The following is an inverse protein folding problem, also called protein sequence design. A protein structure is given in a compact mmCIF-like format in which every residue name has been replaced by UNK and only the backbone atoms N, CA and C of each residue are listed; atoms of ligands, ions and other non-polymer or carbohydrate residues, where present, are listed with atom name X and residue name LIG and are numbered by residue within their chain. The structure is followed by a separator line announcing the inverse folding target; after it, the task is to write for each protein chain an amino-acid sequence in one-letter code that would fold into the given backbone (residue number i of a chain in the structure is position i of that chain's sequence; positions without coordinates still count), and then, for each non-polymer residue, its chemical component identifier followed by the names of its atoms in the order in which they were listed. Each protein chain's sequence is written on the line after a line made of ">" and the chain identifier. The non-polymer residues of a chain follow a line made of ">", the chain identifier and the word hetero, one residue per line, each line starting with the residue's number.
data_IF_470884041340
#
_entry.id   IF_470884041340
#
_cell.length_a   1.000
_cell.length_b   1.000
_cell.length_c   1.000
_cell.angle_alpha   90.00
_cell.angle_beta   90.00
_cell.angle_gamma   90.00
#
_symmetry.space_group_name_H-M   'P 1'
#
loop_
_entity.id
_entity.type
_entity.pdbx_description
1 polymer ?
#
# COMPACT_ATOMS: atom_id res chain seq x y z
N UNK A 1 -6.53 21.60 -10.88
CA UNK A 1 -6.77 21.21 -12.59
C UNK A 1 -7.13 19.91 -12.22
N UNK A 2 -7.56 19.32 -13.60
CA UNK A 2 -8.18 18.03 -13.32
C UNK A 2 -6.47 16.70 -14.44
N UNK A 3 -6.57 16.39 -12.94
CA UNK A 3 -5.02 15.90 -13.34
C UNK A 3 -5.53 14.38 -14.31
N UNK A 4 -5.01 14.23 -15.49
CA UNK A 4 -5.42 13.14 -15.97
C UNK A 4 -4.86 11.84 -15.76
N UNK A 5 -5.81 10.85 -15.51
CA UNK A 5 -5.09 10.13 -15.00
C UNK A 5 -3.90 9.03 -15.16
N UNK A 6 -2.82 8.58 -14.57
CA UNK A 6 -1.58 8.04 -15.29
C UNK A 6 -2.18 6.62 -15.78
N UNK A 7 -1.63 6.36 -17.06
CA UNK A 7 -1.84 5.56 -18.25
C UNK A 7 -1.32 4.35 -17.77
N UNK A 8 -1.74 2.94 -17.30
CA UNK A 8 -1.47 1.84 -16.98
C UNK A 8 -1.22 0.84 -18.01
N UNK A 9 0.33 0.17 -17.95
CA UNK A 9 0.72 -0.84 -18.71
C UNK A 9 0.00 -1.90 -18.65
N UNK A 10 -0.98 -2.52 -19.11
CA UNK A 10 -1.58 -3.68 -18.66
C UNK A 10 -0.39 -5.54 -19.04
N UNK A 11 1.03 -5.12 -19.86
CA UNK A 11 1.75 -6.08 -20.06
C UNK A 11 2.43 -6.00 -18.76
N UNK A 12 2.61 -5.07 -17.61
CA UNK A 12 3.44 -4.81 -15.93
C UNK A 12 2.29 -4.64 -15.48
N UNK A 13 1.41 -5.51 -14.93
CA UNK A 13 0.54 -5.57 -14.09
C UNK A 13 0.92 -5.82 -12.39
N UNK A 14 2.22 -6.55 -12.25
CA UNK A 14 1.91 -6.91 -10.97
C UNK A 14 3.12 -5.74 -10.56
N UNK A 15 3.46 -4.41 -11.11
CA UNK A 15 4.14 -3.64 -11.12
C UNK A 15 3.40 -2.57 -10.90
N UNK A 16 1.88 -2.58 -10.79
CA UNK A 16 1.78 -1.41 -11.14
C UNK A 16 0.32 -0.99 -9.70
N UNK A 17 1.81 -0.30 -9.57
CA UNK A 17 1.22 0.65 -8.00
C UNK A 17 0.06 1.84 -8.15
N UNK A 18 -0.22 1.87 -8.75
CA UNK A 18 -1.30 3.02 -9.43
C UNK A 18 -2.95 2.15 -8.95
N UNK A 19 -2.80 1.32 -9.62
CA UNK A 19 -3.65 0.14 -9.15
C UNK A 19 -3.99 -0.25 -7.93
N UNK A 20 -2.85 -0.66 -7.60
CA UNK A 20 -2.66 -0.93 -5.87
C UNK A 20 -3.03 0.29 -5.01
N UNK A 21 -2.77 1.59 -5.33
CA UNK A 21 -2.99 2.62 -4.18
C UNK A 21 -4.73 2.82 -4.45
N UNK A 22 -5.17 2.13 -6.09
CA UNK A 22 -6.55 2.22 -5.98
C UNK A 22 -7.54 1.45 -4.84
N UNK A 23 -7.13 0.37 -5.23
CA UNK A 23 -7.30 -0.80 -4.28
C UNK A 23 -7.72 -0.60 -3.06
N UNK A 24 -6.64 0.17 -2.18
CA UNK A 24 -6.15 0.32 -0.91
C UNK A 24 -7.19 1.45 -0.60
N UNK A 25 -7.31 2.45 -1.31
CA UNK A 25 -8.57 3.49 -1.17
C UNK A 25 -10.00 2.84 -1.13
N UNK A 26 -10.56 1.70 -2.51
CA UNK A 26 -11.46 1.23 -2.12
C UNK A 26 -11.80 0.10 -0.54
N UNK A 27 -10.31 -0.48 0.03
CA UNK A 27 -11.05 -0.87 0.48
C UNK A 27 -10.98 0.00 2.23
N UNK A 28 -10.12 1.35 2.32
CA UNK A 28 -10.73 2.16 3.06
C UNK A 28 -11.88 2.29 3.10
N UNK A 29 -12.58 3.12 1.93
CA UNK A 29 -13.83 3.70 1.91
C UNK A 29 -14.53 2.21 2.51
N UNK A 30 -14.43 1.02 1.97
CA UNK A 30 -15.17 -0.09 2.29
C UNK A 30 -15.34 -0.10 4.42
N UNK A 31 -13.57 -0.23 4.40
CA UNK A 31 -13.55 -0.14 6.43
C UNK A 31 -14.44 0.87 7.33
N UNK A 32 -14.27 2.25 6.78
CA UNK A 32 -15.05 3.55 6.90
C UNK A 32 -16.70 3.40 6.98
N UNK A 33 -16.74 2.44 6.03
CA UNK A 33 -18.37 2.08 5.56
C UNK A 33 -18.82 1.51 6.64
N UNK A 34 -17.93 0.45 7.01
CA UNK A 34 -18.33 -0.75 8.00
C UNK A 34 -18.48 -0.20 9.25
N UNK A 35 -17.79 0.23 9.73
CA UNK A 35 -17.64 1.36 10.60
C UNK A 35 -18.72 1.77 11.41
N UNK A 36 -19.38 2.80 9.95
CA UNK A 36 -20.53 3.53 10.46
C UNK A 36 -21.58 2.61 10.95
N UNK A 37 -21.74 1.22 10.60
CA UNK A 37 -23.12 0.19 10.27
C UNK A 37 -23.00 -0.47 12.33
N UNK A 38 -22.07 0.19 13.17
CA UNK A 38 -22.12 -0.09 14.77
C UNK A 38 -23.34 0.68 15.00
N UNK A 39 -24.35 1.18 14.86
CA UNK A 39 -25.26 1.25 15.81
C UNK A 39 -26.99 1.03 14.62
N UNK A 40 -27.39 0.40 15.69
CA UNK A 40 -29.00 -0.09 14.91
C UNK A 40 -29.34 -0.46 14.09
N UNK A 41 -28.37 -0.15 12.82
CA UNK A 41 -28.53 -0.83 11.42
C UNK A 41 -28.38 -1.94 11.13
N UNK A 42 -27.85 -3.05 12.19
CA UNK A 42 -27.72 -4.72 11.86
C UNK A 42 -28.36 -5.42 11.88
N UNK A 43 -30.01 -4.89 11.90
CA UNK A 43 -31.20 -5.61 12.23
C UNK A 43 -31.86 -5.56 10.70
N UNK A 44 -31.44 -4.69 9.57
CA UNK A 44 -31.81 -4.90 8.13
C UNK A 44 -30.78 -4.57 7.14
N UNK A 45 -29.02 -4.78 7.28
CA UNK A 45 -28.72 -4.81 5.84
C UNK A 45 -28.45 -6.47 5.52
N UNK A 46 -28.62 -6.68 4.36
CA UNK A 46 -28.38 -8.13 3.93
C UNK A 46 -26.94 -7.88 3.75
N UNK A 47 -26.35 -9.26 3.79
CA UNK A 47 -24.75 -9.35 3.73
C UNK A 47 -24.01 -8.79 2.29
N UNK A 48 -24.16 -7.46 1.92
CA UNK A 48 -23.67 -7.24 1.17
C UNK A 48 -21.72 -8.02 1.49
N UNK A 49 -21.33 -8.58 -0.11
CA UNK A 49 -19.96 -9.16 -0.04
C UNK A 49 -19.28 -7.90 0.21
N UNK A 50 -18.50 -8.01 1.86
CA UNK A 50 -18.05 -6.91 2.24
C UNK A 50 -16.37 -7.45 1.46
N UNK A 51 -15.48 -6.15 0.96
CA UNK A 51 -14.11 -6.65 0.73
C UNK A 51 -13.57 -7.63 1.37
N UNK A 52 -12.92 -9.02 1.64
CA UNK A 52 -12.05 -9.52 2.55
C UNK A 52 -10.66 -9.09 3.02
N UNK A 53 -10.17 -7.94 2.68
CA UNK A 53 -9.19 -7.01 3.42
C UNK A 53 -9.80 -6.35 4.25
N UNK A 54 -11.33 -6.03 4.42
CA UNK A 54 -11.66 -5.10 6.00
C UNK A 54 -11.55 -5.69 7.16
N UNK A 55 -11.83 -7.39 7.24
CA UNK A 55 -11.55 -8.29 8.66
C UNK A 55 -10.49 -8.81 8.37
N UNK A 56 -9.38 -8.87 7.10
CA UNK A 56 -8.87 -9.31 7.02
C UNK A 56 -9.15 -11.02 6.91
N UNK A 57 -9.79 -11.13 6.66
CA UNK A 57 -9.98 -12.69 6.20
C UNK A 57 -9.51 -12.88 5.04
N UNK A 58 -9.28 -12.59 3.94
CA UNK A 58 -8.11 -12.54 2.39
C UNK A 58 -7.20 -13.39 2.95
N UNK A 59 -6.19 -13.33 3.91
CA UNK A 59 -5.19 -14.12 4.77
C UNK A 59 -5.31 -15.24 4.93
N UNK A 60 -6.55 -15.98 6.05
CA UNK A 60 -7.19 -16.42 6.16
C UNK A 60 -7.21 -17.41 5.59
N UNK A 61 -7.80 -17.29 4.22
CA UNK A 61 -7.77 -18.64 3.09
C UNK A 61 -6.86 -19.53 3.03
N UNK A 62 -5.56 -18.68 2.89
CA UNK A 62 -4.05 -18.78 2.84
C UNK A 62 -3.65 -19.58 4.05
N UNK A 63 -3.92 -19.51 4.98
CA UNK A 63 -3.44 -20.12 6.18
C UNK A 63 -4.51 -20.68 6.96
N UNK A 64 -5.45 -21.96 6.47
CA UNK A 64 -6.26 -22.43 7.21
C UNK A 64 -6.23 -22.93 8.79
N UNK A 65 -5.06 -23.50 8.78
CA UNK A 65 -4.87 -24.57 9.99
C UNK A 65 -3.88 -23.08 11.17
N UNK A 66 -3.58 -21.84 11.17
CA UNK A 66 -3.21 -21.03 11.64
C UNK A 66 -4.33 -20.78 12.78
N UNK A 67 -3.89 -20.49 13.81
CA UNK A 67 -4.96 -20.78 14.72
C UNK A 67 -4.89 -19.18 15.47
N UNK A 68 -3.55 -18.69 15.00
CA UNK A 68 -3.61 -17.26 15.99
C UNK A 68 -4.11 -16.38 14.14
N UNK A 69 -4.03 -16.75 13.15
CA UNK A 69 -4.66 -16.26 12.59
C UNK A 69 -6.21 -15.99 12.25
N UNK A 70 -6.26 -16.92 12.47
CA UNK A 70 -8.29 -17.55 12.80
C UNK A 70 -8.38 -15.98 13.71
N UNK A 71 -8.35 -16.04 15.08
CA UNK A 71 -8.32 -15.31 15.96
C UNK A 71 -7.50 -13.81 16.17
N UNK A 72 -7.13 -13.43 15.12
CA UNK A 72 -6.83 -11.98 14.83
C UNK A 72 -7.85 -11.69 13.71
N UNK A 73 -8.29 -12.64 12.92
CA UNK A 73 -9.25 -12.06 11.82
C UNK A 73 -10.83 -11.85 12.46
N UNK A 74 -10.76 -12.94 13.39
CA UNK A 74 -11.79 -12.42 14.97
C UNK A 74 -12.34 -11.44 14.99
N UNK A 75 -11.02 -10.52 15.70
CA UNK A 75 -10.67 -9.27 16.31
C UNK A 75 -11.08 -8.34 15.03
N UNK A 76 -10.46 -8.49 14.02
CA UNK A 76 -10.58 -7.63 12.62
C UNK A 76 -12.30 -6.97 12.47
N UNK A 77 -12.75 -8.10 12.82
CA UNK A 77 -14.84 -8.77 12.04
C UNK A 77 -15.18 -7.50 13.22
N UNK A 78 -14.66 -7.86 14.11
CA UNK A 78 -15.49 -6.69 15.72
C UNK A 78 -14.74 -5.08 15.27
N UNK A 79 -13.44 -4.95 14.88
CA UNK A 79 -12.96 -3.31 14.69
C UNK A 79 -12.36 -4.05 13.29
N UNK A 80 -12.53 -3.38 12.48
CA UNK A 80 -12.09 -3.23 10.96
C UNK A 80 -10.70 -1.97 10.69
N UNK A 81 -10.51 -1.45 12.00
CA UNK A 81 -9.94 -0.15 12.31
C UNK A 81 -8.51 -0.34 13.24
N UNK A 82 -9.02 -1.90 13.70
CA UNK A 82 -7.19 -1.67 14.90
C UNK A 82 -6.06 -1.69 14.38
N UNK A 83 -4.99 -1.33 14.44
CA UNK A 83 -3.51 -0.86 13.62
C UNK A 83 -2.61 -2.15 13.75
N UNK A 84 -3.33 -2.37 15.36
CA UNK A 84 -2.37 -3.58 15.81
C UNK A 84 -2.81 -4.91 15.53
N UNK A 85 -3.85 -5.23 15.40
CA UNK A 85 -4.42 -6.50 15.15
C UNK A 85 -4.32 -6.64 13.60
N UNK A 86 -3.79 -5.49 13.02
CA UNK A 86 -3.59 -5.96 11.48
C UNK A 86 -2.08 -6.33 11.59
N UNK A 87 -1.13 -5.25 12.22
CA UNK A 87 0.18 -6.03 12.20
C UNK A 87 0.40 -7.22 12.72
N UNK A 88 0.07 -7.92 13.80
CA UNK A 88 0.27 -8.81 14.27
C UNK A 88 -0.53 -9.87 12.98
N UNK A 89 -1.63 -9.86 12.38
CA UNK A 89 -2.23 -10.51 11.52
C UNK A 89 -0.93 -10.86 10.16
N UNK A 90 -0.02 -9.89 9.57
CA UNK A 90 0.44 -9.78 8.72
C UNK A 90 1.60 -10.45 9.33
N UNK A 91 2.31 -10.23 10.55
CA UNK A 91 3.49 -10.33 10.85
C UNK A 91 3.38 -11.79 11.38
N UNK A 92 1.80 -12.86 11.84
CA UNK A 92 1.80 -13.88 11.51
C UNK A 92 1.40 -14.93 10.58
N UNK A 93 1.60 -14.45 9.21
CA UNK A 93 1.28 -14.70 7.70
C UNK A 93 2.89 -14.83 7.20
N UNK A 94 3.75 -13.28 7.89
CA UNK A 94 5.44 -13.75 7.33
C UNK A 94 5.95 -14.63 8.24
N UNK A 95 5.55 -15.04 9.31
CA UNK A 95 6.12 -15.78 10.00
C UNK A 95 5.97 -17.40 10.00
N UNK A 96 4.84 -17.69 8.98
CA UNK A 96 4.69 -19.09 8.21
C UNK A 96 5.54 -19.46 7.59
N UNK A 97 6.18 -20.26 7.75
CA UNK A 97 7.27 -20.77 6.94
C UNK A 97 7.10 -21.39 5.55
N UNK A 98 5.97 -21.66 5.31
CA UNK A 98 5.34 -21.69 3.71
C UNK A 98 5.65 -21.04 2.57
N UNK A 99 5.88 -21.31 1.23
CA UNK A 99 5.89 -20.65 0.46
C UNK A 99 4.78 -20.01 0.11
N UNK A 100 4.04 -19.00 0.15
CA UNK A 100 3.06 -18.33 -0.52
C UNK A 100 3.08 -17.94 -2.18
N UNK A 101 2.14 -17.76 -2.22
CA UNK A 101 1.43 -18.13 -4.19
C UNK A 101 1.68 -16.00 -3.59
N UNK A 102 2.52 -15.74 -5.37
CA UNK A 102 2.46 -14.02 -5.15
C UNK A 102 1.04 -13.37 -4.69
N UNK A 103 0.05 -14.14 -5.20
CA UNK A 103 -1.18 -13.28 -4.50
C UNK A 103 -1.04 -12.84 -2.90
N UNK A 104 -1.19 -14.17 -2.63
CA UNK A 104 -0.94 -14.24 -0.94
C UNK A 104 0.27 -13.02 -1.04
N UNK A 105 1.16 -12.85 -1.06
CA UNK A 105 2.24 -11.92 -1.04
C UNK A 105 1.72 -10.51 -1.15
N UNK A 106 0.78 -9.68 -2.24
CA UNK A 106 0.10 -8.70 -2.31
C UNK A 106 -0.77 -8.92 -1.60
N UNK A 107 -1.26 -9.86 -0.85
CA UNK A 107 -2.30 -9.24 -0.25
C UNK A 107 -1.62 -9.08 1.61
N UNK A 108 -0.44 -9.49 1.74
CA UNK A 108 0.04 -9.45 3.03
C UNK A 108 0.47 -8.02 3.03
N UNK A 109 0.84 -7.39 1.79
CA UNK A 109 1.35 -5.85 1.81
C UNK A 109 0.39 -5.06 1.22
N UNK A 110 -0.54 -4.98 1.06
CA UNK A 110 -2.00 -4.16 0.91
C UNK A 110 -2.57 -4.51 2.41
N UNK A 111 -2.63 -5.57 3.62
CA UNK A 111 -2.81 -5.18 4.50
C UNK A 111 -2.34 -4.28 5.94
N UNK A 112 -0.80 -4.78 5.18
CA UNK A 112 0.59 -3.86 5.89
C UNK A 112 0.00 -2.30 5.60
N UNK A 113 -0.16 -2.14 4.35
CA UNK A 113 -0.49 -0.78 4.06
C UNK A 113 -1.87 0.13 4.86
N UNK A 114 -2.78 -0.75 4.98
CA UNK A 114 -3.95 -0.19 5.89
C UNK A 114 -3.89 1.14 6.91
N UNK A 115 -3.41 0.70 7.70
CA UNK A 115 -3.12 1.58 9.06
C UNK A 115 -2.32 2.48 8.60
N UNK A 116 -1.37 2.72 7.67
CA UNK A 116 -1.04 4.24 6.85
C UNK A 116 -1.90 4.85 5.83
N UNK A 117 -2.74 4.10 5.65
CA UNK A 117 -3.86 5.12 4.57
C UNK A 117 -5.16 5.07 6.04
N UNK A 118 -4.99 4.82 6.68
CA UNK A 118 -5.76 5.22 7.87
C UNK A 118 -5.71 6.18 8.88
N UNK A 119 -4.47 6.92 8.23
CA UNK A 119 -3.24 7.77 8.88
C UNK A 119 -2.98 7.53 10.38
N UNK A 120 -2.81 6.08 10.44
CA UNK A 120 -1.64 5.94 11.66
C UNK A 120 -0.61 5.10 11.26
N UNK A 121 0.42 6.25 11.14
CA UNK A 121 1.68 6.34 10.54
C UNK A 121 2.85 6.40 12.01
N UNK A 122 3.27 4.59 11.89
CA UNK A 122 4.69 4.62 12.79
C UNK A 122 5.52 4.05 12.58
N UNK A 123 7.05 4.52 12.67
CA UNK A 123 8.16 3.65 12.35
C UNK A 123 7.67 2.45 11.91
N UNK A 124 6.92 1.29 12.99
CA UNK A 124 6.94 -0.18 13.08
C UNK A 124 6.15 0.00 12.07
N UNK A 125 4.87 0.60 11.50
CA UNK A 125 4.06 -0.11 10.68
C UNK A 125 4.66 0.41 9.37
N UNK A 126 5.45 1.33 8.95
CA UNK A 126 6.37 1.56 7.66
C UNK A 126 6.82 0.13 7.62
N UNK A 127 7.69 -0.04 8.95
CA UNK A 127 8.89 -1.02 8.38
C UNK A 127 8.19 -2.28 8.30
N UNK A 128 6.98 -2.68 8.84
CA UNK A 128 5.87 -4.00 7.93
C UNK A 128 5.72 -3.68 6.29
N UNK A 129 5.44 -2.62 6.35
CA UNK A 129 4.73 -2.00 4.85
C UNK A 129 6.13 -2.24 4.16
N UNK A 130 7.18 -2.17 4.59
CA UNK A 130 8.31 -2.45 3.79
C UNK A 130 9.08 -3.99 3.48
N UNK A 131 8.51 -4.23 4.71
CA UNK A 131 9.08 -6.00 4.33
C UNK A 131 8.38 -6.74 3.61
N UNK A 132 6.60 -6.42 4.03
CA UNK A 132 5.99 -6.77 2.60
C UNK A 132 6.23 -6.28 1.68
N UNK A 133 6.04 -5.01 1.04
CA UNK A 133 6.46 -4.84 -0.22
C UNK A 133 7.69 -5.12 -1.00
N UNK A 134 8.81 -5.78 -0.23
CA UNK A 134 10.04 -6.18 -0.42
C UNK A 134 9.91 -7.94 -0.77
N UNK A 135 9.17 -8.45 -0.09
CA UNK A 135 8.85 -9.76 -0.20
C UNK A 135 7.83 -10.18 -0.93
N UNK A 136 7.12 -9.18 -1.36
CA UNK A 136 6.16 -9.56 -3.18
C UNK A 136 6.92 -8.77 -4.18
N UNK A 137 8.03 -8.30 -4.31
CA UNK A 137 8.99 -7.83 -5.60
C UNK A 137 9.71 -9.14 -5.20
N UNK A 138 10.41 -9.94 -4.16
CA UNK A 138 11.02 -11.10 -4.25
C UNK A 138 10.45 -12.06 -5.03
N UNK A 139 9.22 -12.10 -4.49
CA UNK A 139 8.73 -13.26 -4.86
C UNK A 139 7.98 -13.08 -6.68
N UNK A 140 7.94 -12.15 -7.05
CA UNK A 140 7.66 -11.51 -8.74
C UNK A 140 9.01 -11.82 -8.98
N UNK A 141 9.64 -11.49 -8.69
CA UNK A 141 11.39 -11.36 -9.74
C UNK A 141 11.58 -13.32 -9.67
N UNK A 142 11.61 -13.80 -8.54
CA UNK A 142 11.85 -15.19 -8.33
C UNK A 142 10.73 -16.16 -9.30
N UNK A 143 9.39 -15.85 -9.44
CA UNK A 143 8.52 -16.44 -10.16
C UNK A 143 8.56 -16.52 -11.60
N UNK A 144 8.79 -15.04 -11.88
CA UNK A 144 9.52 -14.54 -13.29
C UNK A 144 10.11 -15.42 -13.99
N UNK A 145 11.58 -15.44 -13.18
CA UNK A 145 12.88 -15.97 -13.74
C UNK A 145 12.55 -17.06 -13.44
N UNK A 146 11.63 -18.21 -12.95
CA UNK A 146 11.40 -19.55 -13.04
C UNK A 146 10.66 -20.12 -14.26
N UNK A 147 9.41 -19.34 -14.44
CA UNK A 147 8.51 -19.11 -15.52
C UNK A 147 9.44 -19.09 -16.97
N UNK A 148 10.61 -17.81 -16.75
CA UNK A 148 11.34 -18.07 -18.26
C UNK A 148 12.32 -18.99 -18.05
N UNK A 149 12.83 -20.05 -17.15
CA UNK A 149 13.75 -20.72 -17.28
C UNK A 149 12.67 -21.98 -17.73
N UNK A 150 11.47 -22.31 -17.46
CA UNK A 150 11.00 -23.24 -18.07
C UNK A 150 10.07 -23.18 -19.82
N UNK A 151 10.27 -21.85 -19.81
CA UNK A 151 9.82 -21.46 -21.34
C UNK A 151 11.02 -21.77 -22.13
N UNK A 152 11.93 -21.43 -21.88
CA UNK A 152 13.62 -21.68 -22.43
C UNK A 152 14.03 -23.40 -22.28
N UNK A 153 13.49 -24.20 -21.59
CA UNK A 153 13.31 -25.77 -21.39
C UNK A 153 12.43 -26.52 -22.25
N UNK A 154 11.25 -25.47 -22.22
CA UNK A 154 10.12 -26.04 -23.63
C UNK A 154 11.00 -26.03 -25.38
N UNK A 155 11.09 -24.57 -25.11
CA UNK A 155 11.80 -24.27 -26.60
C UNK A 155 13.79 -25.32 -26.64
N UNK A 156 13.77 -25.54 -25.85
CA UNK A 156 15.28 -26.59 -25.74
C UNK A 156 14.98 -28.16 -25.93
N UNK A 157 13.65 -28.38 -26.21
CA UNK A 157 13.04 -29.55 -26.11
C UNK A 157 13.81 -30.70 -27.37
N UNK A 158 14.47 -30.26 -28.19
CA UNK A 158 14.97 -31.08 -29.56
C UNK A 158 16.15 -30.72 -28.83
N UNK A 159 16.54 -30.19 -28.44
CA UNK A 159 18.09 -30.41 -27.27
C UNK A 159 18.31 -31.11 -26.00
N UNK A 160 19.30 -32.19 -26.36
CA UNK A 160 18.97 -33.41 -25.30
C UNK A 160 19.77 -32.87 -23.98
N UNK A 161 19.07 -32.30 -23.40
CA UNK A 161 18.54 -31.56 -21.78
C UNK A 161 18.00 -33.05 -20.46
N UNK A 162 18.89 -34.19 -20.94
CA UNK A 162 18.33 -35.42 -20.20
C UNK A 162 18.61 -35.20 -18.74
N UNK A 163 19.03 -33.99 -17.65
CA UNK A 163 19.39 -33.66 -16.52
C UNK A 163 18.83 -32.49 -15.75
N UNK A 164 18.10 -32.22 -16.24
CA UNK A 164 17.38 -30.95 -15.72
C UNK A 164 16.15 -31.53 -15.59
N UNK A 165 15.43 -31.88 -14.51
CA UNK A 165 13.86 -31.64 -13.98
C UNK A 165 13.26 -30.51 -13.94
N UNK A 166 12.65 -29.75 -14.70
CA UNK A 166 12.03 -28.53 -14.79
C UNK A 166 10.44 -29.07 -14.59
N UNK A 167 10.03 -28.77 -13.55
CA UNK A 167 8.20 -29.05 -12.97
C UNK A 167 7.50 -28.23 -14.03
N UNK A 168 6.77 -28.62 -14.80
CA UNK A 168 6.28 -28.09 -15.71
C UNK A 168 4.97 -27.10 -15.15
N UNK A 169 4.82 -27.15 -13.85
CA UNK A 169 3.71 -26.39 -13.11
C UNK A 169 3.34 -25.36 -12.32
N UNK A 170 4.44 -24.37 -12.56
CA UNK A 170 4.72 -22.93 -11.98
C UNK A 170 3.63 -21.84 -12.89
N UNK A 171 2.58 -22.18 -13.27
CA UNK A 171 1.69 -21.25 -13.92
C UNK A 171 1.22 -20.29 -13.02
N UNK A 172 1.36 -20.03 -11.68
CA UNK A 172 1.07 -18.86 -10.36
C UNK A 172 0.62 -17.68 -10.96
N UNK A 173 1.41 -17.22 -11.64
CA UNK A 173 0.95 -15.82 -12.82
C UNK A 173 0.61 -16.04 -13.57
N UNK A 174 -1.09 -15.96 -14.12
CA UNK A 174 -1.76 -16.29 -15.33
C UNK A 174 -1.97 -14.91 -16.05
N UNK A 175 -1.15 -13.92 -15.71
CA UNK A 175 -1.43 -12.40 -16.47
C UNK A 175 -0.04 -12.24 -16.86
N UNK A 176 1.07 -12.35 -16.86
CA UNK A 176 2.03 -12.49 -17.89
C UNK A 176 2.46 -13.44 -18.33
N UNK A 177 2.92 -13.54 -19.78
CA UNK A 177 2.87 -14.92 -20.36
C UNK A 177 4.23 -15.08 -21.01
N UNK A 178 4.02 -13.57 -21.51
CA UNK A 178 5.91 -13.22 -22.19
C UNK A 178 6.87 -12.88 -21.96
N UNK A 179 8.21 -13.21 -22.50
CA UNK A 179 9.22 -13.17 -21.70
C UNK A 179 9.38 -11.65 -21.49
N UNK A 180 9.38 -11.03 -22.80
CA UNK A 180 9.93 -8.96 -22.37
C UNK A 180 9.04 -8.79 -20.93
N UNK A 181 7.85 -9.35 -21.33
CA UNK A 181 6.81 -8.60 -19.88
C UNK A 181 7.45 -9.16 -18.55
N UNK A 182 7.73 -10.22 -18.15
CA UNK A 182 8.72 -10.92 -17.21
C UNK A 182 10.02 -10.22 -17.30
N UNK A 183 10.68 -9.66 -18.13
CA UNK A 183 12.06 -9.11 -17.77
C UNK A 183 11.96 -7.78 -17.90
N UNK A 184 10.68 -7.28 -17.89
CA UNK A 184 10.50 -5.47 -17.75
C UNK A 184 10.12 -5.88 -15.74
N UNK A 185 9.46 -6.66 -15.38
CA UNK A 185 8.57 -6.74 -14.45
C UNK A 185 9.69 -6.94 -13.16
N UNK A 186 10.72 -8.17 -13.78
CA UNK A 186 11.96 -8.46 -12.76
C UNK A 186 12.93 -7.00 -12.61
N UNK A 187 13.29 -6.34 -13.99
CA UNK A 187 14.11 -5.27 -13.62
C UNK A 187 13.31 -4.49 -12.92
N UNK A 188 12.28 -4.00 -13.03
CA UNK A 188 12.00 -3.02 -12.39
C UNK A 188 11.37 -3.94 -10.38
N UNK A 189 11.32 -4.89 -10.76
CA UNK A 189 10.99 -5.27 -9.09
C UNK A 189 12.46 -5.18 -8.38
N UNK A 190 13.55 -6.02 -8.96
CA UNK A 190 14.90 -5.68 -8.74
C UNK A 190 15.71 -4.14 -8.42
N UNK A 191 15.24 -3.09 -8.97
CA UNK A 191 15.51 -1.63 -8.49
C UNK A 191 14.61 -1.35 -7.36
N UNK A 192 13.62 -1.91 -7.56
CA UNK A 192 12.59 -1.51 -6.51
C UNK A 192 13.54 -2.05 -4.94
N UNK A 193 13.65 -3.27 -4.85
CA UNK A 193 14.40 -4.06 -3.70
C UNK A 193 15.65 -3.39 -3.35
N UNK A 194 16.35 -3.10 -4.11
CA UNK A 194 17.70 -2.40 -4.02
C UNK A 194 17.24 -1.40 -2.83
N UNK A 195 16.43 -0.39 -3.23
CA UNK A 195 15.89 0.90 -2.66
C UNK A 195 15.61 0.82 -0.92
N UNK A 196 15.11 -0.53 -1.16
CA UNK A 196 14.31 -0.79 0.10
C UNK A 196 14.94 -1.26 1.52
N UNK A 197 16.13 -1.57 1.81
CA UNK A 197 17.21 -1.77 3.07
C UNK A 197 17.22 -0.09 3.34
N UNK A 198 17.64 0.94 1.84
CA UNK A 198 17.90 2.47 2.05
C UNK A 198 16.40 3.20 2.98
N UNK A 199 15.66 3.03 2.58
CA UNK A 199 14.36 3.47 3.23
C UNK A 199 14.26 2.82 4.01
N UNK A 200 14.12 1.61 5.09
CA UNK A 200 13.94 1.42 6.14
C UNK A 200 15.14 2.27 7.31
N UNK A 201 16.70 2.36 6.89
CA UNK A 201 17.37 2.66 7.26
C UNK A 201 17.02 4.00 7.93
N UNK A 202 16.45 5.19 6.64
CA UNK A 202 15.87 6.07 6.68
C UNK A 202 14.45 6.43 7.42
N UNK A 203 13.88 5.12 7.44
CA UNK A 203 12.40 5.50 8.42
C UNK A 203 13.11 5.21 10.12
N UNK A 204 13.88 4.24 10.19
CA UNK A 204 15.05 3.65 11.56
C UNK A 204 15.57 5.39 12.47
N UNK A 205 16.46 5.97 11.41
CA UNK A 205 16.95 7.36 11.80
C UNK A 205 16.12 8.81 11.59
N UNK A 206 15.70 8.86 10.61
CA UNK A 206 14.87 9.81 10.50
C UNK A 206 13.48 10.64 10.78
N UNK A 207 12.44 9.00 11.05
CA UNK A 207 11.30 9.25 11.90
C UNK A 207 11.54 9.44 13.12
N UNK A 208 11.32 10.46 13.93
CA UNK A 208 11.39 11.35 15.43
C UNK A 208 10.23 10.84 16.01
N UNK A 209 9.08 10.89 15.51
CA UNK A 209 7.63 11.51 15.64
C UNK A 209 6.60 10.03 15.02
N UNK A 210 5.64 10.11 15.81
CA UNK A 210 4.05 9.49 14.91
C UNK A 210 3.13 10.13 15.12
N UNK A 211 2.21 9.55 13.81
CA UNK A 211 1.46 10.31 14.10
C UNK A 211 -0.06 9.08 13.97
N UNK A 212 -1.03 9.69 14.64
CA UNK A 212 -2.17 8.69 14.52
C UNK A 212 -3.41 9.40 14.21
N UNK A 213 -4.42 8.55 14.07
CA UNK A 213 -5.95 8.85 12.66
C UNK A 213 -6.50 9.89 13.82
N UNK A 214 -6.08 9.73 15.17
CA UNK A 214 -7.07 10.27 16.10
C UNK A 214 -6.72 11.67 16.13
N UNK A 215 -4.92 12.22 15.93
CA UNK A 215 -4.58 13.34 16.49
C UNK A 215 -4.85 14.00 14.77
N UNK A 216 -5.35 13.40 13.74
CA UNK A 216 -6.16 13.95 12.65
C UNK A 216 -7.30 14.20 12.71
N UNK A 217 -8.32 13.20 13.28
CA UNK A 217 -9.59 13.43 13.49
C UNK A 217 -9.59 14.84 14.88
N UNK A 218 -8.70 14.98 15.51
CA UNK A 218 -8.86 16.07 16.32
C UNK A 218 -8.81 17.71 15.35
N UNK A 219 -7.86 17.44 14.40
CA UNK A 219 -7.75 18.58 13.45
C UNK A 219 -8.98 19.34 12.49
N UNK A 220 -9.75 17.87 12.39
CA UNK A 220 -10.47 18.15 11.47
C UNK A 220 -12.12 18.21 11.87
N UNK A 221 -12.28 17.85 13.24
CA UNK A 221 -13.35 16.84 13.91
C UNK A 221 -13.84 19.28 14.29
N UNK A 222 -12.74 19.30 14.71
CA UNK A 222 -13.10 21.14 15.22
C UNK A 222 -13.35 22.21 13.93
N UNK A 223 -12.91 21.50 12.72
CA UNK A 223 -13.22 22.57 11.55
C UNK A 223 -15.18 22.30 11.02
N UNK A 224 -15.66 21.24 11.77
CA UNK A 224 -17.18 21.17 11.58
C UNK A 224 -18.14 21.79 12.87
N UNK A 225 -16.96 21.97 14.00
CA UNK A 225 -17.84 22.86 14.53
C UNK A 225 -17.85 24.32 14.64
N UNK A 226 -16.76 24.94 14.02
CA UNK A 226 -16.87 26.37 13.75
C UNK A 226 -18.36 26.56 12.76
N UNK A 227 -19.14 25.60 12.26
CA UNK A 227 -19.82 25.65 11.32
C UNK A 227 -21.06 25.66 12.06
N UNK A 228 -21.18 25.37 13.33
CA UNK A 228 -22.37 25.56 14.11
C UNK A 228 -22.48 26.63 15.26
N UNK A 229 -23.63 27.58 14.38
CA UNK A 229 -24.42 28.78 15.20
C UNK A 229 -25.02 28.61 16.49
N UNK A 230 -24.48 27.46 17.82
CA UNK A 230 -24.67 27.88 19.14
C UNK A 230 -23.87 27.72 20.08
N UNK A 231 -23.90 28.82 20.97
CA UNK A 231 -22.98 29.48 22.24
C UNK A 231 -22.40 28.17 23.05
N UNK A 232 -21.14 28.23 23.54
CA UNK A 232 -20.49 27.91 23.97
C UNK A 232 -18.94 28.31 23.90
N UNK A 233 -18.55 28.71 24.90
CA UNK A 233 -16.79 29.00 24.64
C UNK A 233 -15.87 28.01 23.62
N UNK A 234 -16.15 28.56 22.72
CA UNK A 234 -15.48 27.58 21.77
C UNK A 234 -13.33 27.57 22.68
N UNK A 235 -12.89 26.74 22.84
CA UNK A 235 -11.39 26.44 23.58
C UNK A 235 -10.84 27.29 21.96
N UNK A 236 -9.96 28.21 22.32
CA UNK A 236 -9.34 29.05 21.60
C UNK A 236 -8.20 27.98 21.32
N UNK A 237 -7.92 27.78 19.87
CA UNK A 237 -6.71 26.72 19.30
C UNK A 237 -5.83 26.99 19.96
N UNK A 238 -5.20 26.06 20.04
CA UNK A 238 -3.67 25.84 21.04
C UNK A 238 -2.69 25.81 19.58
N UNK A 239 -1.83 27.23 18.79
CA UNK A 239 -1.52 26.89 17.89
C UNK A 239 -0.08 25.74 17.97
N UNK A 240 0.48 25.65 19.19
CA UNK A 240 1.72 24.55 19.66
C UNK A 240 0.95 23.45 19.22
N UNK A 241 -0.26 23.14 19.47
CA UNK A 241 -0.60 21.55 18.94
C UNK A 241 -1.07 21.60 17.51
N UNK A 242 -1.57 22.24 17.06
CA UNK A 242 -2.04 22.17 15.58
C UNK A 242 -0.63 21.97 15.26
N UNK A 243 0.49 22.63 15.06
CA UNK A 243 2.02 22.93 14.15
C UNK A 243 2.64 21.76 14.76
N UNK A 244 2.49 21.21 15.63
CA UNK A 244 2.92 19.67 16.17
C UNK A 244 2.42 19.08 15.16
N UNK A 245 0.97 18.57 15.33
CA UNK A 245 0.62 17.95 14.67
C UNK A 245 0.84 17.70 12.64
N UNK A 246 0.76 19.20 12.79
CA UNK A 246 1.51 19.36 10.99
C UNK A 246 2.99 19.03 10.65
N UNK A 247 3.79 19.35 11.73
CA UNK A 247 5.51 19.04 11.94
C UNK A 247 5.33 17.34 11.65
N UNK A 248 4.54 16.65 12.26
CA UNK A 248 4.22 15.21 12.23
C UNK A 248 4.24 14.86 11.02
N UNK A 249 2.87 15.29 10.58
CA UNK A 249 2.25 14.65 9.54
C UNK A 249 3.32 14.89 8.08
N UNK A 250 4.24 16.15 7.84
CA UNK A 250 5.52 16.67 7.35
C UNK A 250 5.84 15.37 7.41
N UNK A 251 6.42 14.91 8.65
CA UNK A 251 7.83 13.91 8.37
C UNK A 251 7.18 12.48 7.73
N UNK A 252 5.57 12.32 7.88
CA UNK A 252 5.31 11.48 7.98
C UNK A 252 5.33 11.02 6.19
N UNK A 253 4.72 12.33 5.60
CA UNK A 253 4.88 12.52 3.83
C UNK A 253 6.70 12.14 3.37
N UNK A 254 7.12 12.81 4.15
CA UNK A 254 8.55 12.53 3.50
C UNK A 254 9.04 11.02 3.54
N UNK A 255 9.24 10.69 4.48
CA UNK A 255 8.78 8.72 4.63
C UNK A 255 7.88 8.02 3.42
N UNK A 256 6.47 8.39 3.45
CA UNK A 256 5.68 7.79 2.29
C UNK A 256 6.02 7.74 1.12
N UNK A 257 6.54 9.10 0.69
CA UNK A 257 6.44 9.46 -0.86
C UNK A 257 7.79 8.59 -1.41
N UNK A 258 8.79 8.02 -0.86
CA UNK A 258 10.03 7.22 -1.00
C UNK A 258 8.78 5.63 -1.48
N UNK A 259 8.42 5.34 -1.19
CA UNK A 259 7.45 3.64 -1.64
C UNK A 259 6.16 4.33 -2.68
N UNK A 260 6.57 3.66 -3.71
CA UNK A 260 5.43 3.96 -4.81
C UNK A 260 3.71 3.81 -4.23
N UNK A 261 3.87 2.43 -3.33
CA UNK A 261 2.50 2.10 -3.24
C UNK A 261 2.09 2.99 -1.80
N UNK A 262 2.82 3.76 -1.42
CA UNK A 262 2.42 4.81 -0.33
C UNK A 262 2.43 6.24 -0.39
N UNK A 263 2.31 6.62 -2.10
CA UNK A 263 2.23 7.87 -2.95
C UNK A 263 0.65 8.42 -2.68
N UNK A 264 -0.20 7.42 -2.62
CA UNK A 264 -1.73 8.02 -2.27
C UNK A 264 -2.09 8.04 -1.10
N UNK A 265 -1.37 7.59 0.32
CA UNK A 265 -1.43 8.20 1.38
C UNK A 265 -0.65 9.21 1.80
N UNK A 266 0.08 9.50 0.86
CA UNK A 266 1.26 10.66 1.36
C UNK A 266 0.12 11.85 0.65
N UNK A 267 -0.43 11.84 -0.64
CA UNK A 267 -1.31 12.93 -1.01
C UNK A 267 -2.54 13.09 -0.37
N UNK A 268 -2.93 12.39 0.18
CA UNK A 268 -4.12 12.22 0.97
C UNK A 268 -4.10 13.39 2.40
N UNK A 269 -2.67 12.75 2.78
CA UNK A 269 -2.69 13.73 3.95
C UNK A 269 -1.92 15.18 3.54
N UNK A 270 -1.34 15.34 2.50
CA UNK A 270 -1.13 16.44 2.38
C UNK A 270 -2.34 17.32 1.70
N UNK A 271 -3.44 16.84 1.13
CA UNK A 271 -4.63 17.33 0.98
C UNK A 271 -5.16 17.85 2.01
N UNK A 272 -5.45 17.16 2.79
CA UNK A 272 -5.84 16.82 3.89
C UNK A 272 -5.04 18.55 5.08
N UNK A 273 -3.58 18.35 5.33
CA UNK A 273 -3.31 19.46 5.77
C UNK A 273 -3.91 21.05 4.84
N UNK A 274 -3.45 20.79 3.26
CA UNK A 274 -4.28 21.95 2.93
C UNK A 274 -5.27 23.01 3.26
N UNK A 275 -6.34 21.59 3.44
CA UNK A 275 -7.75 22.18 4.20
C UNK A 275 -7.35 22.60 5.56
N UNK A 276 -6.75 22.34 6.36
CA UNK A 276 -6.90 22.51 7.60
C UNK A 276 -5.68 24.19 7.88
N UNK A 277 -5.09 24.18 7.26
CA UNK A 277 -4.11 25.10 7.22
C UNK A 277 -4.01 25.77 5.79
N UNK A 278 -5.18 26.38 4.86
CA UNK A 278 -4.73 27.32 3.56
C UNK A 278 -3.68 28.44 3.41
N UNK A 279 -3.32 28.59 3.82
CA UNK A 279 -2.19 30.01 4.32
C UNK A 279 -0.98 29.28 4.11
N UNK A 280 -1.14 27.74 4.07
CA UNK A 280 0.68 27.38 4.13
C UNK A 280 1.04 27.13 3.01
N UNK A 281 1.58 27.61 2.03
CA UNK A 281 2.95 27.33 1.24
C UNK A 281 3.07 25.49 1.58
N UNK A 282 3.17 25.14 2.37
CA UNK A 282 3.52 23.62 2.54
C UNK A 282 3.06 22.38 2.28
N UNK A 283 1.74 22.41 2.08
CA UNK A 283 1.02 21.55 1.53
C UNK A 283 0.94 21.43 0.05
N UNK A 284 1.11 22.35 -0.57
CA UNK A 284 1.75 22.55 -1.85
C UNK A 284 3.08 21.65 -2.46
N UNK A 285 3.71 22.40 -1.36
CA UNK A 285 5.27 21.72 -1.85
C UNK A 285 5.19 20.13 -1.51
N UNK A 286 4.50 19.55 -0.13
CA UNK A 286 4.20 17.85 -0.34
C UNK A 286 3.50 17.20 -1.27
N UNK A 287 3.02 17.96 -1.48
CA UNK A 287 1.91 17.47 -3.01
C UNK A 287 3.18 17.06 -4.20
N UNK A 288 3.62 18.66 -4.46
CA UNK A 288 4.46 18.38 -5.84
C UNK A 288 6.29 17.27 -5.58
N UNK A 289 6.48 17.39 -4.00
CA UNK A 289 7.09 16.58 -3.74
C UNK A 289 7.22 14.96 -3.91
N UNK A 290 5.62 14.77 -3.76
CA UNK A 290 4.88 13.05 -3.79
C UNK A 290 4.79 13.20 -5.64
N UNK A 291 4.12 14.20 -6.29
CA UNK A 291 4.67 14.16 -7.77
C UNK A 291 5.73 14.07 -8.41
N UNK A 292 6.78 14.56 -7.94
CA UNK A 292 8.40 14.52 -8.39
C UNK A 292 8.69 12.85 -8.14
N UNK A 293 8.39 12.17 -6.97
CA UNK A 293 8.93 10.88 -6.58
C UNK A 293 7.96 10.09 -7.56
N UNK A 294 6.25 10.23 -8.01
CA UNK A 294 5.99 9.33 -9.10
C UNK A 294 6.52 9.62 -10.32
N UNK A 295 6.90 10.56 -10.53
CA UNK A 295 7.46 10.80 -11.97
C UNK A 295 9.11 10.23 -12.21
N UNK A 296 9.89 10.09 -11.39
CA UNK A 296 10.71 9.03 -10.57
C UNK A 296 10.60 7.86 -10.69
N UNK A 297 9.73 7.54 -10.58
CA UNK A 297 9.07 5.92 -10.79
C UNK A 297 8.75 5.35 -12.15
N UNK A 298 8.22 6.43 -12.76
CA UNK A 298 7.91 6.33 -14.38
C UNK A 298 9.23 6.49 -14.82
N UNK A 299 9.65 7.10 -14.71
CA UNK A 299 11.02 7.42 -15.39
C UNK A 299 11.92 6.21 -15.19
N UNK A 300 12.35 5.03 -13.71
CA UNK A 300 12.67 4.21 -13.46
C UNK A 300 11.78 3.06 -14.26
N UNK A 301 10.79 3.26 -14.41
CA UNK A 301 9.75 2.05 -15.22
C UNK A 301 10.44 2.00 -16.63
N UNK A 302 10.88 3.52 -17.50
CA UNK A 302 10.84 3.21 -18.62
C UNK A 302 12.13 2.88 -19.07
N UNK A 303 13.75 3.43 -17.93
CA UNK A 303 14.65 2.73 -17.69
C UNK A 303 14.40 0.92 -17.98
N UNK A 304 13.92 0.31 -17.32
CA UNK A 304 13.67 -1.07 -16.84
C UNK A 304 12.69 -1.88 -18.43
N UNK A 305 12.58 -1.01 -19.33
CA UNK A 305 11.74 -1.37 -20.76
C UNK A 305 10.39 -0.99 -21.04
N UNK A 306 9.70 -0.29 -19.64
CA UNK A 306 8.31 -0.22 -19.96
C UNK A 306 8.24 1.23 -20.58
N UNK A 307 8.56 1.30 -22.33
CA UNK A 307 7.81 2.54 -23.02
C UNK A 307 6.12 2.84 -22.85
N UNK A 308 5.48 2.48 -22.27
CA UNK A 308 4.11 3.03 -21.92
C UNK A 308 4.18 3.77 -20.49
N UNK A 309 5.18 3.43 -19.95
CA UNK A 309 5.19 4.59 -18.90
C UNK A 309 5.98 6.27 -19.22
N UNK A 310 6.23 6.32 -20.59
CA UNK A 310 6.30 7.63 -21.08
C UNK A 310 5.37 8.94 -21.24
N UNK A 311 3.72 8.04 -21.63
CA UNK A 311 3.10 8.57 -21.27
C UNK A 311 2.42 9.24 -20.36
N UNK A 312 3.04 9.02 -19.20
CA UNK A 312 2.98 9.15 -17.93
C UNK A 312 3.66 10.45 -17.11
N UNK A 313 4.95 10.54 -18.35
CA UNK A 313 5.75 11.60 -17.90
C UNK A 313 5.93 13.11 -18.54
N UNK A 314 4.46 13.39 -19.15
CA UNK A 314 4.07 14.73 -19.77
C UNK A 314 3.67 15.31 -18.80
N UNK A 315 3.42 16.70 -18.56
CA UNK A 315 3.13 17.47 -17.38
C UNK A 315 1.63 17.58 -17.94
N UNK A 316 0.85 17.42 -16.98
CA UNK A 316 -0.36 18.16 -16.96
C UNK A 316 -0.54 19.40 -16.64
#
# INVERSE_FOLDING_TARGET
>A
MASKEPIENPNTPNVNFIGFQKQLREIIKDIKQSNKKTGLNKIFGGKKQVNPHVDGRILGNDAPNNKEVSKLIKQLDSDPTDPLVRLRLVNAMMADRKVHHLQTHLNMMLQASIPIYLSDITTTFLQLVMHTYRAYLERLANLHKHNMMAIRSEVLKNVNMSGIDVDDEDTEDSHVKDTESMKTEIQIAEALIDNCETIIQRVKTKMTSTLSHEEIEELTSKEKASSSFFSGESEKENPNKQNMIISKAVQAIEMLKQVPLLHGAGLDLAQLLGRIDNKLTYPLVMEGRIQMQALKYQLLRIECGDRRARENMAPV
#
